data_IF_540046986863
#
_entry.id   IF_540046986863
#
_cell.length_a   1.000
_cell.length_b   1.000
_cell.length_c   1.000
_cell.angle_alpha   90.00
_cell.angle_beta   90.00
_cell.angle_gamma   90.00
#
_symmetry.space_group_name_H-M   'P 1'
#
loop_
_entity.id
_entity.type
_entity.pdbx_description
1 polymer ?
#
# COMPACT_ATOMS: atom_id res chain seq x y z
N UNK A 1 -14.96 -20.81 -17.31
CA UNK A 1 -14.97 -19.43 -17.55
C UNK A 1 -14.15 -18.69 -16.97
N UNK A 2 -13.25 -18.20 -17.47
CA UNK A 2 -12.65 -16.61 -16.52
C UNK A 2 -13.72 -15.67 -16.25
N UNK A 3 -14.13 -14.96 -15.18
CA UNK A 3 -14.95 -13.59 -14.71
C UNK A 3 -14.22 -12.31 -14.88
N UNK A 4 -13.43 -12.06 -15.56
CA UNK A 4 -12.65 -10.59 -15.73
C UNK A 4 -13.83 -9.85 -15.23
N UNK A 5 -13.15 -9.49 -13.90
CA UNK A 5 -13.11 -7.79 -13.70
C UNK A 5 -12.02 -6.66 -13.57
N UNK A 6 -12.44 -5.51 -12.80
CA UNK A 6 -11.20 -4.70 -12.48
C UNK A 6 -10.58 -4.93 -11.26
N UNK A 7 -9.15 -5.11 -11.65
CA UNK A 7 -8.41 -5.77 -10.46
C UNK A 7 -7.17 -4.70 -10.47
N UNK A 8 -6.73 -3.69 -9.16
CA UNK A 8 -5.00 -3.46 -9.08
C UNK A 8 -4.40 -4.36 -8.52
N UNK A 9 -3.36 -4.62 -9.03
CA UNK A 9 -2.07 -5.36 -8.73
C UNK A 9 -1.50 -5.52 -7.39
N UNK A 10 -1.29 -3.64 -7.08
CA UNK A 10 -0.91 -3.62 -5.88
C UNK A 10 -1.72 -4.16 -4.78
N UNK A 11 -2.99 -4.37 -5.06
CA UNK A 11 -3.97 -4.74 -4.01
C UNK A 11 -3.55 -5.84 -3.76
N UNK A 12 -3.49 -6.95 -5.09
CA UNK A 12 -3.49 -8.01 -5.34
C UNK A 12 -2.13 -8.93 -4.14
N UNK A 13 -0.99 -8.13 -4.63
CA UNK A 13 0.64 -8.01 -3.60
C UNK A 13 0.45 -8.21 -2.15
N UNK A 14 0.06 -7.26 -1.86
CA UNK A 14 -0.37 -6.91 -0.30
C UNK A 14 -1.48 -7.41 0.13
N UNK A 15 -2.38 -8.13 -0.51
CA UNK A 15 -3.47 -9.23 0.61
C UNK A 15 -2.38 -10.30 0.19
N UNK A 16 -1.89 -10.93 -0.45
CA UNK A 16 -0.88 -12.31 -0.36
C UNK A 16 0.00 -12.09 0.30
N UNK A 17 0.81 -11.01 0.36
CA UNK A 17 2.25 -10.40 1.77
C UNK A 17 1.13 -10.55 3.52
N UNK A 18 0.58 -10.01 3.06
CA UNK A 18 -0.71 -10.14 4.51
C UNK A 18 -0.93 -11.44 4.73
N UNK A 19 -1.32 -12.88 3.89
CA UNK A 19 -1.39 -13.56 4.20
C UNK A 19 -0.76 -14.87 4.56
N UNK A 20 0.38 -14.67 3.85
CA UNK A 20 1.89 -15.05 4.07
C UNK A 20 2.50 -14.49 5.05
N UNK A 21 2.46 -13.44 6.03
CA UNK A 21 3.26 -12.81 6.69
C UNK A 21 3.33 -14.23 7.80
N UNK A 22 2.55 -14.39 8.91
CA UNK A 22 2.42 -15.17 9.85
C UNK A 22 3.77 -16.63 9.55
N UNK A 23 3.39 -17.76 8.38
CA UNK A 23 3.84 -18.51 7.85
C UNK A 23 5.68 -17.99 8.07
N UNK A 24 5.84 -17.45 7.06
CA UNK A 24 7.31 -16.48 7.16
C UNK A 24 7.84 -16.59 8.17
N UNK A 25 7.20 -15.63 9.11
CA UNK A 25 7.54 -15.26 10.41
C UNK A 25 8.03 -16.76 11.34
N UNK A 26 6.64 -17.30 11.63
CA UNK A 26 7.35 -19.00 12.22
C UNK A 26 7.97 -19.99 12.08
N UNK A 27 8.31 -19.50 10.31
CA UNK A 27 9.26 -20.67 9.77
C UNK A 27 10.74 -19.48 9.47
N UNK A 28 10.93 -18.48 10.39
CA UNK A 28 11.84 -17.49 10.19
C UNK A 28 12.61 -17.13 8.95
N UNK A 29 11.94 -17.25 7.66
CA UNK A 29 12.09 -16.62 6.06
C UNK A 29 12.52 -15.28 6.36
N UNK A 30 13.33 -15.44 5.20
CA UNK A 30 13.65 -13.87 4.33
C UNK A 30 12.28 -14.23 3.46
N UNK A 31 11.76 -12.96 3.23
CA UNK A 31 10.67 -12.86 2.63
C UNK A 31 10.37 -11.40 1.66
N UNK A 32 10.65 -11.41 0.59
CA UNK A 32 10.51 -9.76 -0.30
C UNK A 32 9.64 -10.13 -1.37
N UNK A 33 9.14 -9.52 -1.34
CA UNK A 33 8.07 -8.75 -2.93
C UNK A 33 8.72 -7.53 -3.46
N UNK A 34 8.87 -7.54 -4.72
CA UNK A 34 8.75 -6.37 -5.48
C UNK A 34 8.36 -6.24 -6.92
N UNK A 35 8.03 -4.69 -7.17
CA UNK A 35 7.40 -4.68 -8.60
C UNK A 35 8.02 -3.40 -9.15
N UNK A 36 8.40 -4.36 -10.71
CA UNK A 36 9.60 -3.68 -11.54
C UNK A 36 8.59 -3.19 -12.64
N UNK A 37 9.21 -2.05 -12.97
CA UNK A 37 8.18 -1.44 -14.29
C UNK A 37 6.88 -1.64 -14.50
N UNK A 38 5.88 -2.00 -13.50
CA UNK A 38 5.12 -1.95 -13.46
C UNK A 38 4.10 -0.66 -13.62
N UNK A 39 3.92 -0.18 -14.78
CA UNK A 39 3.20 1.17 -15.54
C UNK A 39 1.88 1.41 -15.21
N UNK A 40 1.23 0.03 -15.69
CA UNK A 40 -0.62 -0.17 -15.97
C UNK A 40 -0.56 -1.04 -14.54
N UNK A 41 -1.43 -0.64 -12.90
CA UNK A 41 -1.29 -1.59 -11.95
C UNK A 41 -2.54 -2.22 -12.32
N UNK A 42 -3.60 -1.02 -12.39
CA UNK A 42 -4.87 -1.47 -12.96
C UNK A 42 -5.39 -2.06 -14.13
N UNK A 43 -5.80 -3.34 -13.95
CA UNK A 43 -5.92 -4.50 -15.21
C UNK A 43 -7.19 -5.46 -14.83
N UNK A 44 -7.69 -5.86 -16.01
CA UNK A 44 -8.67 -6.94 -15.95
C UNK A 44 -8.50 -8.26 -15.91
N UNK A 45 -8.57 -8.93 -15.08
CA UNK A 45 -8.53 -9.67 -14.97
C UNK A 45 -9.16 -11.12 -13.59
N UNK A 46 -9.36 -12.27 -14.10
CA UNK A 46 -9.92 -12.84 -13.15
C UNK A 46 -9.00 -13.03 -11.46
N UNK A 47 -9.39 -12.23 -10.54
CA UNK A 47 -8.67 -11.76 -9.55
C UNK A 47 -8.55 -13.30 -8.45
N UNK A 48 -9.78 -14.12 -8.67
CA UNK A 48 -9.42 -15.62 -7.77
C UNK A 48 -8.60 -16.33 -8.71
N UNK A 49 -8.82 -16.63 -10.02
CA UNK A 49 -7.81 -17.75 -10.68
C UNK A 49 -5.66 -16.88 -10.57
N UNK A 50 -5.87 -15.57 -10.65
CA UNK A 50 -4.25 -14.70 -10.34
C UNK A 50 -4.18 -15.08 -9.00
N UNK A 51 -4.92 -15.12 -8.06
CA UNK A 51 -4.48 -15.40 -6.70
C UNK A 51 -4.40 -16.91 -6.47
N UNK A 52 -5.37 -17.72 -6.99
CA UNK A 52 -4.85 -19.40 -7.19
C UNK A 52 -3.35 -19.49 -7.02
N UNK A 53 -3.42 -18.70 -8.40
CA UNK A 53 -2.15 -19.31 -9.07
C UNK A 53 -0.78 -18.62 -8.50
N UNK A 54 -0.72 -17.56 -7.88
CA UNK A 54 0.33 -16.95 -6.92
C UNK A 54 0.22 -17.52 -5.52
N UNK A 55 -1.01 -17.48 -4.66
CA UNK A 55 -1.07 -18.40 -3.95
C UNK A 55 -0.22 -20.07 -3.70
N UNK A 56 -0.69 -20.65 -5.14
CA UNK A 56 -0.01 -21.85 -4.60
C UNK A 56 1.51 -22.18 -5.05
N UNK A 57 1.64 -21.28 -5.77
CA UNK A 57 3.51 -20.71 -6.29
C UNK A 57 4.12 -20.57 -4.97
N UNK A 58 4.09 -19.63 -4.23
CA UNK A 58 4.32 -18.97 -2.84
C UNK A 58 3.88 -20.06 -2.05
N UNK A 59 3.17 -20.86 -1.41
CA UNK A 59 2.75 -22.08 -0.52
C UNK A 59 4.23 -22.85 -1.00
N UNK A 60 3.66 -23.18 -2.03
CA UNK A 60 4.96 -23.85 -2.22
C UNK A 60 6.42 -23.90 -2.18
N UNK A 61 6.88 -22.01 -2.54
CA UNK A 61 8.03 -21.86 -2.37
C UNK A 61 7.99 -21.81 -1.21
N UNK A 62 7.41 -21.40 0.43
CA UNK A 62 7.73 -21.26 1.65
C UNK A 62 7.39 -22.51 2.15
N UNK A 63 6.74 -23.97 1.43
CA UNK A 63 6.88 -24.82 2.46
C UNK A 63 8.43 -25.98 2.41
N UNK A 64 8.91 -25.64 0.93
CA UNK A 64 9.51 -26.34 0.72
C UNK A 64 11.14 -25.55 1.25
N UNK A 65 11.21 -24.34 1.33
CA UNK A 65 12.49 -23.88 2.25
C UNK A 65 13.01 -24.01 3.36
N UNK A 66 13.83 -24.64 3.78
CA UNK A 66 14.03 -24.65 4.96
C UNK A 66 14.12 -23.30 6.16
N UNK A 67 13.83 -23.44 7.35
CA UNK A 67 14.18 -21.71 7.97
C UNK A 67 15.22 -21.40 7.90
N UNK A 68 15.40 -19.97 8.12
CA UNK A 68 16.49 -19.13 7.59
C UNK A 68 16.56 -19.04 6.02
N UNK A 69 15.95 -19.72 5.10
CA UNK A 69 15.83 -19.27 3.85
C UNK A 69 15.52 -18.35 2.94
N UNK A 70 15.35 -18.29 1.76
CA UNK A 70 14.42 -16.97 1.00
C UNK A 70 13.78 -17.62 0.42
N UNK A 71 12.94 -16.44 0.67
CA UNK A 71 11.25 -16.26 -1.07
C UNK A 71 11.53 -15.16 -1.22
N UNK A 72 11.34 -15.27 -2.74
CA UNK A 72 11.25 -13.83 -3.49
C UNK A 72 9.91 -14.22 -4.28
N UNK A 73 9.08 -13.05 -4.63
CA UNK A 73 7.96 -12.95 -5.24
C UNK A 73 8.21 -11.37 -6.47
N UNK A 74 9.03 -11.45 -7.49
CA UNK A 74 8.59 -10.20 -8.39
C UNK A 74 7.66 -10.32 -9.56
N UNK A 75 7.23 -9.14 -9.41
CA UNK A 75 6.10 -8.68 -11.27
C UNK A 75 6.61 -7.70 -11.89
N UNK A 76 6.89 -8.08 -12.82
CA UNK A 76 7.41 -6.93 -14.04
C UNK A 76 6.47 -7.12 -15.19
N UNK A 77 6.18 -5.81 -15.68
CA UNK A 77 5.56 -5.58 -16.61
C UNK A 77 6.40 -5.42 -17.86
N UNK A 78 6.37 -6.44 -18.84
CA UNK A 78 7.04 -6.55 -20.03
C UNK A 78 7.11 -5.24 -21.13
N UNK A 79 7.90 -5.30 -21.68
CA UNK A 79 7.82 -3.92 -22.57
C UNK A 79 7.05 -4.74 -24.06
N UNK A 80 6.07 -3.66 -24.58
CA UNK A 80 4.80 -3.49 -25.42
C UNK A 80 3.96 -4.24 -24.57
N UNK A 81 3.04 -3.79 -25.95
CA UNK A 81 1.48 -3.58 -25.72
C UNK A 81 0.86 -4.37 -27.50
N UNK A 82 0.41 -5.31 -27.06
CA UNK A 82 -0.66 -5.57 -28.08
C UNK A 82 -1.74 -5.58 -27.96
N UNK A 83 -3.28 -5.30 -28.88
CA UNK A 83 -4.21 -4.88 -29.03
C UNK A 83 -4.99 -4.59 -27.42
N UNK A 84 -4.28 -3.67 -26.91
CA UNK A 84 -4.37 -3.32 -25.73
C UNK A 84 -4.39 -4.28 -23.93
N UNK A 85 -3.69 -5.00 -24.65
CA UNK A 85 -2.78 -6.34 -23.37
C UNK A 85 -1.22 -5.81 -23.13
N UNK A 86 -1.15 -5.93 -22.07
CA UNK A 86 0.16 -5.95 -21.12
C UNK A 86 0.51 -7.29 -20.65
N UNK A 87 1.75 -7.49 -20.96
CA UNK A 87 2.48 -8.62 -20.72
C UNK A 87 2.95 -8.34 -19.14
N UNK A 88 2.51 -9.20 -18.23
CA UNK A 88 2.93 -9.35 -16.57
C UNK A 88 3.79 -10.45 -16.59
N UNK A 89 4.84 -10.45 -16.21
CA UNK A 89 5.91 -11.30 -15.66
C UNK A 89 5.89 -11.66 -14.33
N UNK A 90 5.34 -12.58 -13.44
CA UNK A 90 5.81 -13.20 -11.87
C UNK A 90 6.37 -14.18 -12.19
N UNK A 91 7.76 -13.91 -10.61
CA UNK A 91 8.63 -14.40 -10.95
C UNK A 91 8.75 -15.35 -9.04
N UNK A 92 8.43 -16.18 -8.63
CA UNK A 92 8.33 -16.79 -7.35
C UNK A 92 9.75 -17.70 -7.06
N UNK A 93 10.39 -17.02 -6.61
CA UNK A 93 12.09 -17.95 -6.51
C UNK A 93 12.09 -18.05 -4.98
N UNK A 94 12.59 -19.56 -4.91
CA UNK A 94 13.42 -19.94 -3.46
C UNK A 94 14.19 -20.60 -3.24
N UNK A 95 15.08 -20.57 -2.16
CA UNK A 95 16.28 -21.16 -2.12
C UNK A 95 16.11 -22.46 -1.04
N UNK A 96 15.05 -23.37 -1.45
CA UNK A 96 14.68 -24.30 -0.96
C UNK A 96 15.69 -25.38 -1.42
N UNK A 97 14.29 -26.89 -1.27
CA UNK A 97 15.39 -27.98 -1.29
C UNK A 97 16.05 -28.15 -3.17
N UNK A 98 14.95 -27.17 -3.69
CA UNK A 98 15.20 -27.82 -5.39
C UNK A 98 14.42 -28.87 -5.89
N UNK A 99 14.99 -29.38 -7.04
CA UNK A 99 14.03 -30.47 -7.73
C UNK A 99 15.24 -31.01 -8.84
N UNK A 100 15.07 -32.76 -8.74
CA UNK A 100 15.85 -32.73 -10.05
C UNK A 100 15.19 -32.17 -11.68
N UNK A 101 15.86 -32.76 -12.42
CA UNK A 101 15.75 -32.27 -13.84
C UNK A 101 14.70 -32.76 -14.07
N UNK A 102 14.61 -34.16 -13.95
CA UNK A 102 13.74 -35.11 -14.20
C UNK A 102 12.20 -34.91 -13.99
N UNK A 103 12.27 -34.48 -12.28
CA UNK A 103 10.91 -34.21 -12.01
C UNK A 103 10.39 -32.67 -12.44
N UNK A 104 11.17 -32.10 -12.63
CA UNK A 104 11.28 -30.43 -13.62
C UNK A 104 10.80 -30.38 -14.63
N UNK A 105 10.93 -31.47 -15.37
CA UNK A 105 9.83 -31.83 -16.33
C UNK A 105 8.25 -32.69 -16.50
N UNK A 106 8.15 -32.88 -15.27
CA UNK A 106 7.05 -33.23 -14.77
C UNK A 106 5.99 -32.86 -13.78
N UNK A 107 6.87 -31.60 -13.03
CA UNK A 107 5.93 -31.30 -12.56
C UNK A 107 4.19 -30.41 -12.45
N UNK A 108 4.44 -30.66 -13.85
CA UNK A 108 2.55 -29.99 -13.96
C UNK A 108 1.62 -31.42 -14.88
N UNK A 109 2.33 -32.38 -14.39
CA UNK A 109 1.58 -33.63 -14.76
C UNK A 109 0.70 -33.69 -13.40
N UNK A 110 -0.46 -33.97 -13.60
CA UNK A 110 -1.60 -34.35 -12.51
C UNK A 110 -0.73 -35.38 -11.51
N UNK A 111 -0.81 -35.59 -10.39
CA UNK A 111 -0.46 -36.40 -9.35
C UNK A 111 1.02 -36.64 -9.23
N UNK A 112 1.77 -36.23 -9.78
CA UNK A 112 2.93 -36.41 -10.11
C UNK A 112 4.27 -35.89 -8.40
N UNK A 113 4.73 -36.36 -8.19
CA UNK A 113 5.71 -35.92 -6.40
C UNK A 113 7.02 -36.80 -6.90
N UNK A 114 7.75 -35.84 -6.22
CA UNK A 114 9.17 -36.48 -6.55
C UNK A 114 9.02 -37.18 -4.80
N UNK A 115 9.90 -38.34 -5.39
CA UNK A 115 10.40 -39.00 -3.94
C UNK A 115 11.36 -39.53 -3.69
N UNK A 116 11.31 -38.52 -3.09
CA UNK A 116 12.53 -38.78 -2.09
C UNK A 116 12.75 -38.65 -0.48
N UNK A 117 13.73 -38.82 1.02
CA UNK A 117 12.95 -39.46 1.55
C UNK A 117 13.06 -37.87 2.37
N UNK A 118 13.09 -36.88 2.06
CA UNK A 118 12.76 -35.42 2.79
C UNK A 118 11.60 -35.10 1.85
N UNK A 119 10.91 -35.28 0.95
CA UNK A 119 9.78 -34.76 0.10
C UNK A 119 8.77 -35.78 0.88
N UNK A 120 9.44 -36.89 0.79
CA UNK A 120 8.00 -37.76 1.59
C UNK A 120 7.00 -37.77 2.92
N UNK A 121 8.04 -37.07 3.83
CA UNK A 121 7.46 -36.19 5.04
C UNK A 121 5.97 -34.91 4.92
N UNK A 122 6.21 -34.77 3.60
CA UNK A 122 5.56 -33.51 3.20
C UNK A 122 4.77 -33.33 2.48
N UNK A 123 3.18 -33.35 3.38
CA UNK A 123 1.91 -33.64 3.10
C UNK A 123 1.30 -32.86 1.45
N UNK A 124 0.97 -33.34 0.11
CA UNK A 124 0.16 -32.46 -0.78
C UNK A 124 -0.18 -33.61 -1.55
N UNK A 125 -1.10 -33.42 -2.36
CA UNK A 125 -1.98 -33.82 -3.26
C UNK A 125 -1.76 -34.49 -4.97
N UNK A 126 -0.44 -33.62 -5.00
CA UNK A 126 0.22 -33.83 -6.44
C UNK A 126 -0.75 -32.84 -7.50
N UNK A 127 -1.52 -32.23 -7.22
CA UNK A 127 -2.74 -31.29 -8.42
C UNK A 127 -2.29 -30.34 -8.08
N UNK A 128 -1.64 -29.53 -7.25
CA UNK A 128 -1.65 -27.98 -7.58
C UNK A 128 -0.73 -27.12 -8.51
N UNK A 129 0.48 -28.05 -9.11
CA UNK A 129 0.93 -27.24 -10.03
C UNK A 129 0.33 -27.55 -11.64
N UNK A 130 -0.19 -28.55 -11.94
CA UNK A 130 -1.39 -29.09 -12.59
C UNK A 130 -2.37 -28.19 -12.76
N UNK A 131 -2.95 -27.97 -11.54
CA UNK A 131 -4.14 -27.05 -11.90
C UNK A 131 -3.52 -25.39 -11.78
N UNK A 132 -1.75 -24.97 -11.66
CA UNK A 132 -1.70 -23.97 -11.68
C UNK A 132 -1.85 -23.55 -13.60
N UNK A 133 -0.68 -24.51 -13.73
CA UNK A 133 -0.94 -24.54 -15.28
C UNK A 133 -2.08 -24.58 -15.98
N UNK A 134 -3.10 -25.57 -15.79
CA UNK A 134 -4.31 -25.15 -16.37
C UNK A 134 -5.14 -24.10 -16.54
N UNK A 135 -4.56 -23.30 -15.19
CA UNK A 135 -5.00 -21.88 -15.12
C UNK A 135 -4.60 -20.50 -15.65
N UNK A 136 -3.12 -21.00 -15.61
CA UNK A 136 -2.48 -19.90 -16.47
C UNK A 136 -2.60 -20.32 -18.44
N UNK A 137 -2.49 -21.32 -18.49
CA UNK A 137 -3.15 -21.59 -20.27
C UNK A 137 -4.80 -21.15 -20.30
N UNK A 138 -5.68 -21.21 -19.48
CA UNK A 138 -6.82 -20.72 -19.51
C UNK A 138 -6.88 -19.11 -19.37
N UNK A 139 -6.22 -18.36 -19.12
CA UNK A 139 -5.55 -16.93 -18.96
C UNK A 139 -4.90 -16.73 -19.81
N UNK A 140 -4.14 -17.78 -20.93
CA UNK A 140 -3.62 -16.65 -22.48
C UNK A 140 -2.02 -16.78 -22.50
N UNK A 141 -1.43 -17.27 -21.22
CA UNK A 141 -0.45 -17.43 -20.31
C UNK A 141 0.73 -18.67 -20.59
N UNK A 142 2.01 -18.15 -19.83
CA UNK A 142 3.03 -19.29 -19.98
C UNK A 142 3.35 -19.65 -18.44
N UNK A 143 3.63 -20.81 -18.38
CA UNK A 143 4.43 -20.73 -16.86
C UNK A 143 5.59 -22.12 -17.07
N UNK A 144 6.63 -21.30 -16.93
CA UNK A 144 8.17 -21.93 -16.83
C UNK A 144 8.92 -21.97 -14.86
N UNK A 145 9.66 -23.46 -15.27
CA UNK A 145 10.42 -23.67 -14.07
C UNK A 145 11.87 -23.60 -14.44
N UNK A 146 12.57 -22.94 -13.43
CA UNK A 146 14.14 -23.80 -13.44
C UNK A 146 14.17 -23.89 -11.70
N UNK A 147 14.72 -24.90 -11.82
CA UNK A 147 15.53 -25.53 -10.25
C UNK A 147 16.33 -26.55 -10.42
N UNK A 148 17.36 -26.70 -9.82
CA UNK A 148 18.41 -27.60 -9.27
C UNK A 148 18.54 -28.43 -7.39
N UNK A 149 18.32 -29.55 -7.29
CA UNK A 149 19.20 -29.94 -5.98
C UNK A 149 19.86 -29.05 -5.37
N UNK A 150 19.05 -28.68 -4.32
CA UNK A 150 19.92 -27.88 -3.53
C UNK A 150 20.46 -25.99 -3.47
N UNK A 151 19.87 -26.10 -4.68
CA UNK A 151 19.88 -24.74 -5.28
C UNK A 151 18.39 -23.64 -5.22
N UNK A 152 17.25 -24.38 -4.91
CA UNK A 152 16.09 -23.81 -4.61
C UNK A 152 15.20 -23.87 -6.54
N UNK A 153 13.87 -23.24 -6.49
CA UNK A 153 13.35 -23.37 -7.58
C UNK A 153 12.90 -21.93 -7.77
N UNK A 154 12.60 -21.29 -8.80
CA UNK A 154 12.30 -20.06 -9.74
C UNK A 154 10.90 -20.85 -10.91
N UNK A 155 9.81 -20.25 -10.43
CA UNK A 155 8.37 -20.39 -11.51
C UNK A 155 8.80 -19.09 -12.26
N UNK A 156 8.47 -18.61 -12.97
CA UNK A 156 8.39 -17.47 -14.32
C UNK A 156 7.09 -18.09 -14.77
N UNK A 157 5.96 -17.34 -14.48
CA UNK A 157 4.64 -17.29 -15.00
C UNK A 157 4.13 -15.92 -15.79
N UNK A 158 3.97 -16.06 -16.99
CA UNK A 158 3.72 -14.69 -17.89
C UNK A 158 2.29 -14.77 -18.25
N UNK A 159 1.37 -13.66 -17.94
CA UNK A 159 -0.15 -13.67 -18.30
C UNK A 159 -0.24 -12.10 -18.83
N UNK A 160 -0.81 -12.12 -19.93
CA UNK A 160 -1.60 -11.45 -20.91
C UNK A 160 -2.68 -10.44 -20.20
N UNK A 161 -2.27 -9.51 -19.49
CA UNK A 161 -3.84 -8.61 -18.82
C UNK A 161 -4.15 -7.60 -19.51
N UNK A 162 -5.42 -7.09 -19.97
CA UNK A 162 -6.07 -6.23 -20.42
C UNK A 162 -5.77 -4.80 -19.30
N UNK A 163 -4.84 -4.06 -19.86
CA UNK A 163 -4.84 -2.60 -19.11
C UNK A 163 -6.07 -1.63 -19.46
N UNK A 164 -6.65 -1.32 -17.91
CA UNK A 164 -7.71 -0.05 -18.23
C UNK A 164 -7.08 0.89 -19.02
N UNK A 165 -7.96 1.40 -20.43
CA UNK A 165 -8.08 2.15 -21.22
C UNK A 165 -8.19 3.48 -20.88
N UNK A 166 -8.43 3.78 -19.37
CA UNK A 166 -8.10 5.09 -19.09
C UNK A 166 -7.15 6.22 -18.82
N UNK A 167 -7.22 6.99 -19.87
CA UNK A 167 -6.43 8.38 -19.87
C UNK A 167 -5.04 8.22 -20.13
N UNK A 168 -3.91 7.65 -20.89
CA UNK A 168 -2.89 8.38 -21.03
C UNK A 168 -2.83 9.79 -21.05
N UNK A 169 -3.28 10.29 -20.54
CA UNK A 169 -2.85 11.94 -19.84
C UNK A 169 -1.73 11.60 -19.13
N UNK A 170 -0.63 11.74 -19.28
CA UNK A 170 0.77 12.01 -18.74
C UNK A 170 0.21 12.10 -16.86
N UNK A 171 0.61 11.48 -16.43
CA UNK A 171 0.32 12.13 -14.71
C UNK A 171 1.25 12.66 -14.10
N UNK A 172 1.74 13.41 -15.07
CA UNK A 172 2.26 14.57 -14.83
C UNK A 172 1.30 15.49 -13.67
N UNK A 173 1.98 15.39 -12.17
CA UNK A 173 1.54 15.43 -11.39
C UNK A 173 2.44 17.71 -11.24
N UNK A 174 1.41 18.89 -11.52
CA UNK A 174 1.64 19.82 -11.97
C UNK A 174 2.65 20.36 -10.67
N UNK A 175 2.44 19.72 -9.56
CA UNK A 175 3.35 20.20 -8.25
C UNK A 175 4.19 19.48 -7.97
N UNK A 176 4.74 18.29 -8.63
CA UNK A 176 6.18 17.74 -8.75
C UNK A 176 6.79 18.02 -9.97
N UNK A 177 6.29 18.76 -11.25
CA UNK A 177 7.18 19.01 -11.70
C UNK A 177 8.48 19.74 -11.87
N UNK A 178 9.21 19.48 -12.53
CA UNK A 178 10.32 19.71 -12.11
C UNK A 178 11.67 19.67 -10.39
N UNK A 179 11.08 19.20 -9.93
CA UNK A 179 11.47 18.84 -8.43
C UNK A 179 12.17 17.90 -8.55
N UNK A 180 13.46 18.00 -7.99
CA UNK A 180 14.62 16.94 -7.49
C UNK A 180 14.19 16.11 -6.49
N UNK A 181 14.38 14.74 -6.53
CA UNK A 181 14.71 13.84 -5.86
C UNK A 181 15.44 13.08 -5.87
N UNK A 182 16.18 12.20 -4.93
CA UNK A 182 17.45 11.12 -4.50
C UNK A 182 16.43 10.13 -4.26
N UNK A 183 16.99 8.91 -4.65
CA UNK A 183 16.72 7.48 -4.45
C UNK A 183 17.86 6.68 -3.97
N UNK A 184 17.72 5.93 -2.78
CA UNK A 184 18.99 5.66 -2.28
C UNK A 184 18.41 3.56 -1.75
N UNK A 185 18.87 3.13 -2.92
CA UNK A 185 18.79 1.74 -2.35
C UNK A 185 20.30 0.81 -3.00
N UNK A 186 20.12 -0.13 -2.09
CA UNK A 186 21.51 -0.75 -2.65
C UNK A 186 21.56 -1.75 -3.71
N UNK A 187 20.15 -1.87 -4.32
CA UNK A 187 19.48 -2.76 -5.49
C UNK A 187 19.52 -1.43 -6.81
N UNK A 188 20.01 -1.92 -7.69
CA UNK A 188 20.60 -0.86 -8.68
C UNK A 188 19.22 -0.79 -9.65
N UNK A 189 18.54 -2.01 -9.74
CA UNK A 189 17.32 -2.46 -9.97
C UNK A 189 15.70 -1.47 -9.94
N UNK A 190 16.20 -1.61 -8.81
CA UNK A 190 15.12 -0.86 -7.47
C UNK A 190 14.99 0.53 -7.80
N UNK A 191 16.72 1.45 -7.67
CA UNK A 191 17.04 2.30 -7.61
C UNK A 191 16.33 3.22 -9.06
N UNK A 192 16.91 2.39 -10.27
CA UNK A 192 16.60 2.73 -11.56
C UNK A 192 14.96 2.45 -11.97
N UNK A 193 14.08 1.87 -11.35
CA UNK A 193 12.84 1.56 -11.25
C UNK A 193 12.20 2.61 -10.27
N UNK A 194 12.51 3.08 -9.42
CA UNK A 194 12.05 4.06 -8.62
C UNK A 194 12.27 5.54 -9.56
N UNK A 195 13.51 5.57 -10.03
CA UNK A 195 13.87 6.89 -10.71
C UNK A 195 12.90 6.76 -11.97
N UNK A 196 12.64 5.93 -12.76
CA UNK A 196 11.89 6.01 -13.97
C UNK A 196 10.23 6.32 -13.25
N UNK A 197 9.63 5.67 -12.78
CA UNK A 197 8.35 6.49 -11.59
C UNK A 197 8.75 7.82 -11.60
N UNK A 198 9.48 8.62 -11.30
CA UNK A 198 9.34 9.65 -10.46
C UNK A 198 9.86 10.70 -11.72
N UNK A 199 10.37 10.30 -12.88
CA UNK A 199 11.00 10.86 -13.98
C UNK A 199 9.07 10.93 -14.40
N UNK A 200 8.33 9.98 -14.61
CA UNK A 200 6.83 9.68 -15.30
C UNK A 200 6.12 10.67 -14.46
N UNK A 201 6.47 10.90 -13.31
CA UNK A 201 5.39 11.69 -12.52
C UNK A 201 5.86 13.25 -12.68
N UNK A 202 6.75 13.39 -13.45
CA UNK A 202 7.39 15.16 -13.48
C UNK A 202 8.25 15.26 -12.71
N UNK A 203 9.42 14.44 -12.09
CA UNK A 203 10.61 15.31 -11.34
C UNK A 203 11.75 14.67 -11.78
N UNK A 204 12.57 15.50 -11.66
CA UNK A 204 14.10 15.38 -11.86
C UNK A 204 14.48 14.14 -10.73
N UNK A 205 15.13 13.05 -10.90
CA UNK A 205 15.26 12.24 -10.33
C UNK A 205 17.12 11.50 -10.39
N UNK A 206 17.74 11.41 -9.11
CA UNK A 206 18.97 10.85 -9.50
C UNK A 206 18.93 9.73 -8.13
N UNK A 207 19.78 8.71 -8.32
CA UNK A 207 19.97 7.82 -7.10
C UNK A 207 21.10 7.29 -7.03
N UNK A 208 21.31 6.70 -5.88
CA UNK A 208 22.71 6.30 -5.18
C UNK A 208 22.42 4.95 -4.34
N UNK A 209 23.72 3.94 -4.65
CA UNK A 209 23.65 2.73 -4.18
C UNK A 209 23.91 2.76 -2.50
N UNK A 210 24.09 3.79 -2.08
CA UNK A 210 25.06 3.92 -0.43
C UNK A 210 24.50 5.03 0.10
N UNK A 211 24.25 5.22 1.82
CA UNK A 211 23.73 6.04 2.50
C UNK A 211 24.81 7.02 2.41
N UNK A 212 26.11 6.79 2.58
CA UNK A 212 27.33 7.92 2.60
C UNK A 212 27.26 8.83 1.48
N UNK A 213 27.71 8.18 0.57
CA UNK A 213 26.92 8.88 -0.78
C UNK A 213 25.81 9.81 -0.87
N UNK A 214 24.77 9.19 -0.25
CA UNK A 214 23.42 10.01 -0.20
C UNK A 214 23.56 11.30 0.25
N UNK A 215 23.87 11.13 1.80
CA UNK A 215 24.30 12.49 2.64
C UNK A 215 25.34 13.02 2.39
N UNK A 216 26.29 13.06 1.56
CA UNK A 216 27.11 13.38 0.48
C UNK A 216 26.50 14.60 -0.87
N UNK A 217 25.40 13.74 -1.67
CA UNK A 217 24.85 14.43 -2.45
C UNK A 217 23.95 15.85 -1.93
N UNK A 218 23.20 15.52 -0.77
CA UNK A 218 22.37 16.03 -0.14
C UNK A 218 23.03 17.36 0.42
N UNK A 219 24.43 17.15 0.94
CA UNK A 219 25.14 18.33 1.29
C UNK A 219 25.90 19.12 -0.34
N UNK A 220 26.13 18.96 -0.73
CA UNK A 220 26.47 19.29 -2.60
C UNK A 220 24.89 19.78 -2.83
N UNK A 221 23.71 19.36 -2.86
CA UNK A 221 22.65 20.32 -3.55
C UNK A 221 22.59 21.56 -2.71
N UNK A 222 22.38 21.08 -1.14
CA UNK A 222 22.60 22.21 -0.52
C UNK A 222 23.31 23.64 -1.17
N UNK A 223 24.86 23.16 -1.22
CA UNK A 223 25.70 24.16 -1.64
C UNK A 223 25.57 24.82 -3.07
N UNK A 224 25.10 24.01 -4.10
CA UNK A 224 25.44 24.44 -5.21
C UNK A 224 23.89 24.93 -5.51
N UNK A 225 22.92 25.53 -4.37
CA UNK A 225 21.69 25.73 -4.39
C UNK A 225 20.05 25.10 -5.66
N UNK A 226 21.04 23.58 -5.51
CA UNK A 226 20.06 22.64 -6.34
C UNK A 226 19.34 21.65 -5.16
N UNK A 227 18.56 22.32 -4.41
CA UNK A 227 18.39 21.22 -3.51
C UNK A 227 17.18 20.04 -4.01
N UNK A 228 17.49 18.84 -3.19
CA UNK A 228 16.31 17.88 -3.42
C UNK A 228 15.01 18.54 -2.69
N UNK A 229 13.98 17.79 -2.93
CA UNK A 229 12.59 18.24 -2.81
C UNK A 229 11.62 16.71 -2.18
N UNK A 230 12.63 15.54 -2.18
CA UNK A 230 12.17 14.70 -1.57
C UNK A 230 13.45 13.36 -1.68
N UNK A 231 13.36 12.80 -0.37
CA UNK A 231 14.36 11.68 -0.71
C UNK A 231 13.72 10.13 -0.45
N UNK A 232 13.41 9.29 -1.07
CA UNK A 232 13.04 8.02 -1.27
C UNK A 232 14.28 6.77 -1.12
N UNK A 233 14.48 6.59 0.52
CA UNK A 233 15.50 5.97 0.86
C UNK A 233 15.26 4.21 1.75
N UNK A 234 15.99 3.34 1.42
CA UNK A 234 15.76 2.24 1.41
C UNK A 234 16.32 2.12 3.09
N UNK A 235 15.23 1.20 4.02
CA UNK A 235 15.20 0.76 5.31
C UNK A 235 17.12 0.06 5.50
N UNK A 236 17.44 -0.48 4.45
CA UNK A 236 18.71 -1.58 4.83
C UNK A 236 19.31 -1.10 3.62
N UNK A 237 20.48 -0.56 4.07
CA UNK A 237 21.68 -0.10 3.25
C UNK A 237 23.25 -0.88 3.76
N UNK A 238 24.07 -1.33 3.06
CA UNK A 238 25.14 -2.01 3.38
C UNK A 238 25.31 -1.13 4.44
N UNK A 239 26.03 0.18 4.28
CA UNK A 239 26.79 0.98 5.23
C UNK A 239 26.22 1.16 6.23
N UNK A 240 25.12 1.79 6.26
CA UNK A 240 24.35 2.24 7.23
C UNK A 240 22.59 2.26 6.95
N UNK A 241 22.02 2.12 7.92
CA UNK A 241 20.66 2.08 7.94
C UNK A 241 19.61 3.40 7.75
N UNK A 242 18.23 3.64 6.80
CA UNK A 242 17.75 4.55 6.21
C UNK A 242 17.34 5.72 7.35
N UNK A 243 17.28 5.31 8.53
CA UNK A 243 17.25 6.03 9.90
C UNK A 243 18.33 7.32 10.24
N UNK A 244 19.65 6.65 10.40
CA UNK A 244 20.70 7.46 10.32
C UNK A 244 21.04 7.99 9.14
N UNK A 245 20.86 7.39 7.65
CA UNK A 245 21.10 8.63 7.05
C UNK A 245 19.53 9.54 6.96
N UNK A 246 19.06 9.31 7.57
CA UNK A 246 17.80 10.52 7.71
C UNK A 246 18.51 11.39 8.76
N UNK A 247 19.19 11.28 9.85
CA UNK A 247 19.70 11.79 11.10
C UNK A 247 20.57 12.75 10.53
N UNK A 248 21.61 12.18 9.57
CA UNK A 248 22.67 13.02 8.88
C UNK A 248 22.06 14.04 8.30
N UNK A 249 20.89 13.78 7.07
CA UNK A 249 20.75 14.96 6.20
C UNK A 249 20.20 15.28 7.18
N UNK A 250 19.05 15.22 8.04
CA UNK A 250 18.47 16.55 9.44
C UNK A 250 19.95 17.17 9.76
N UNK A 251 20.84 16.52 10.44
CA UNK A 251 21.71 17.31 10.76
C UNK A 251 22.40 18.47 9.64
N UNK A 252 22.03 18.29 8.51
CA UNK A 252 22.13 19.77 7.47
C UNK A 252 21.54 20.35 7.20
N UNK A 253 20.34 20.88 8.39
CA UNK A 253 19.34 21.02 8.52
C UNK A 253 18.44 21.58 6.91
N UNK A 254 18.50 20.12 6.24
CA UNK A 254 17.74 20.02 5.81
C UNK A 254 16.53 19.20 5.97
N UNK A 255 14.78 20.58 6.06
CA UNK A 255 14.08 19.40 6.00
C UNK A 255 12.82 19.15 5.12
N UNK A 256 13.82 19.15 3.70
CA UNK A 256 13.24 17.93 2.54
C UNK A 256 12.77 16.48 3.34
N UNK A 257 11.38 15.86 2.35
CA UNK A 257 10.54 14.76 3.06
C UNK A 257 11.18 14.19 2.79
N UNK A 258 11.58 12.99 3.62
CA UNK A 258 12.10 11.86 3.84
C UNK A 258 11.29 10.57 3.52
N UNK A 259 11.04 9.87 2.34
CA UNK A 259 10.51 8.46 3.04
C UNK A 259 10.87 7.18 3.02
N UNK A 260 10.67 6.33 3.64
CA UNK A 260 11.70 5.09 3.97
C UNK A 260 10.96 4.26 3.53
N UNK A 261 11.61 3.19 2.11
CA UNK A 261 10.74 2.62 1.71
C UNK A 261 11.18 0.94 2.09
N UNK A 262 10.17 0.00 3.01
CA UNK A 262 10.47 -1.23 3.70
C UNK A 262 9.88 -2.69 3.28
N UNK A 263 10.57 -3.24 3.10
CA UNK A 263 10.00 -4.90 3.00
C UNK A 263 9.39 -4.97 3.89
N UNK A 264 9.38 -4.50 5.31
CA UNK A 264 8.93 -5.25 6.84
C UNK A 264 8.09 -4.43 6.96
N UNK A 265 7.17 -4.74 7.89
CA UNK A 265 6.24 -3.53 8.62
C UNK A 265 7.03 -2.93 9.73
N UNK A 266 6.68 -1.54 9.59
CA UNK A 266 7.49 -0.56 10.21
C UNK A 266 6.89 -0.18 11.73
N UNK A 267 5.85 -1.06 12.23
CA UNK A 267 5.34 -0.48 13.55
C UNK A 267 6.50 -0.51 14.71
N UNK A 268 7.59 -1.14 14.65
CA UNK A 268 8.34 -1.43 15.62
C UNK A 268 9.80 -0.58 15.27
N UNK A 269 9.71 0.28 14.26
CA UNK A 269 10.52 1.50 14.37
C UNK A 269 10.14 2.77 13.54
N UNK A 270 8.62 2.58 13.55
CA UNK A 270 8.00 3.93 13.61
C UNK A 270 8.33 5.08 14.67
N UNK A 271 8.24 4.88 16.11
CA UNK A 271 8.34 5.90 16.74
C UNK A 271 10.03 6.44 16.59
N UNK A 272 11.04 5.35 16.26
CA UNK A 272 12.40 6.02 16.33
C UNK A 272 12.46 6.53 14.83
N UNK A 273 11.70 6.50 13.55
CA UNK A 273 11.99 7.03 12.31
C UNK A 273 11.83 8.33 12.63
N UNK A 274 10.26 8.38 13.50
CA UNK A 274 9.64 9.82 13.72
C UNK A 274 10.24 10.53 14.19
N UNK A 275 10.90 10.08 15.07
CA UNK A 275 12.05 11.03 16.19
C UNK A 275 13.20 11.50 15.50
N UNK A 276 13.38 10.71 14.31
CA UNK A 276 14.94 10.72 13.50
C UNK A 276 14.49 11.80 11.96
N UNK A 277 12.81 12.16 12.44
CA UNK A 277 12.83 13.08 11.16
C UNK A 277 12.26 12.53 9.82
N UNK A 278 12.28 11.58 9.97
CA UNK A 278 11.59 10.12 8.84
C UNK A 278 9.81 10.83 8.28
N UNK A 279 9.52 11.20 7.13
CA UNK A 279 8.25 12.26 7.05
C UNK A 279 7.22 11.02 6.45
N UNK A 280 7.18 10.18 5.96
CA UNK A 280 6.41 8.72 5.55
C UNK A 280 7.30 7.34 4.85
N UNK A 281 6.52 6.32 5.12
CA UNK A 281 6.92 4.98 4.99
C UNK A 281 6.28 4.48 3.51
N UNK A 282 6.55 3.60 3.04
CA UNK A 282 6.53 3.30 1.70
C UNK A 282 6.96 1.70 1.44
N UNK A 283 5.95 0.72 1.61
CA UNK A 283 6.09 -0.70 1.44
C UNK A 283 6.70 -0.97 0.16
N UNK A 284 7.29 -1.79 0.62
CA UNK A 284 7.68 -2.90 -0.84
C UNK A 284 6.23 -3.71 -0.84
N UNK A 285 5.96 -4.22 -2.10
CA UNK A 285 6.14 -4.05 -3.68
C UNK A 285 5.33 -2.65 -3.51
N UNK A 286 6.35 -1.61 -4.46
CA UNK A 286 6.06 -0.42 -4.70
C UNK A 286 5.54 -0.02 -6.25
N UNK A 287 4.40 0.33 -6.12
CA UNK A 287 3.33 0.83 -7.59
C UNK A 287 3.39 2.08 -7.41
N UNK A 288 3.31 2.69 -8.71
CA UNK A 288 3.71 4.07 -9.16
C UNK A 288 2.24 5.22 -8.07
N UNK A 289 1.11 3.97 -7.73
CA UNK A 289 0.09 4.94 -7.12
C UNK A 289 0.38 4.97 -5.59
N UNK A 290 0.93 4.12 -4.99
CA UNK A 290 1.75 4.03 -3.92
C UNK A 290 2.72 5.23 -3.54
N UNK A 291 3.81 5.44 -4.64
CA UNK A 291 4.52 6.42 -4.82
C UNK A 291 4.56 7.71 -4.56
N UNK A 292 2.89 7.57 -5.74
CA UNK A 292 2.47 8.88 -5.85
C UNK A 292 1.84 9.98 -5.06
N UNK A 293 1.23 8.32 -4.04
CA UNK A 293 0.22 8.95 -2.95
C UNK A 293 1.02 9.42 -1.62
N UNK A 294 2.42 8.70 -1.50
CA UNK A 294 3.32 9.01 -0.52
C UNK A 294 3.85 10.45 -0.37
N UNK A 295 4.44 10.82 -1.85
CA UNK A 295 4.96 12.06 -2.16
C UNK A 295 3.79 12.93 -1.84
N UNK A 296 2.81 13.17 -2.83
CA UNK A 296 1.70 13.96 -2.27
C UNK A 296 1.75 14.41 -0.98
N UNK A 297 1.62 13.38 0.24
CA UNK A 297 1.44 13.30 1.07
C UNK A 297 2.34 13.90 2.15
N UNK A 298 3.74 13.81 2.14
CA UNK A 298 4.84 13.83 2.32
C UNK A 298 5.69 15.57 1.98
N UNK A 299 5.20 16.22 0.75
CA UNK A 299 5.39 17.29 0.28
C UNK A 299 4.22 18.09 0.66
N UNK A 300 3.13 17.98 0.69
CA UNK A 300 1.82 18.39 1.29
C UNK A 300 2.05 18.73 2.88
N UNK A 301 2.59 17.84 3.50
CA UNK A 301 2.52 17.87 5.03
C UNK A 301 3.67 18.99 5.21
N UNK A 302 4.83 19.25 4.44
CA UNK A 302 5.93 19.98 4.54
C UNK A 302 5.17 21.66 3.91
N UNK A 303 4.42 21.44 2.68
CA UNK A 303 3.79 22.75 2.66
C UNK A 303 2.89 23.30 3.78
N UNK A 304 2.23 22.50 4.10
CA UNK A 304 0.98 23.04 5.29
C UNK A 304 2.01 23.01 6.91
N UNK A 305 3.01 22.90 6.71
CA UNK A 305 3.99 23.29 8.32
C UNK A 305 5.11 24.62 7.87
N UNK A 306 5.14 24.97 6.36
CA UNK A 306 5.42 26.28 6.03
C UNK A 306 4.36 27.40 5.75
N UNK A 307 3.13 26.72 5.42
CA UNK A 307 1.99 27.72 5.32
C UNK A 307 1.79 27.95 7.11
N UNK A 308 1.98 27.07 7.85
CA UNK A 308 1.70 27.38 9.40
C UNK A 308 2.38 27.84 9.83
N UNK A 309 3.70 28.08 9.75
CA UNK A 309 4.64 28.99 10.28
C UNK A 309 4.30 30.42 9.92
N UNK A 310 3.18 30.61 9.01
CA UNK A 310 3.04 31.71 8.65
C UNK A 310 1.55 32.30 9.54
N UNK A 311 0.81 31.05 9.74
CA UNK A 311 -0.46 30.75 10.59
C UNK A 311 -0.58 30.77 11.53
N UNK A 312 0.14 30.89 12.46
CA UNK A 312 0.61 30.02 14.00
C UNK A 312 -0.94 31.31 14.78
N UNK A 313 -1.57 32.21 14.35
CA UNK A 313 -2.73 32.71 14.66
C UNK A 313 -4.13 32.26 14.86
N UNK A 314 -4.40 30.83 13.87
CA UNK A 314 -5.55 30.51 13.20
C UNK A 314 -6.05 29.11 13.95
N UNK A 315 -5.60 28.57 14.64
CA UNK A 315 -5.85 26.90 15.17
C UNK A 315 -7.04 26.86 16.42
N UNK A 316 -7.65 28.26 16.61
CA UNK A 316 -9.14 28.29 17.61
C UNK A 316 -10.17 28.11 16.72
N UNK A 317 -10.55 27.97 15.71
CA UNK A 317 -11.72 27.77 14.71
C UNK A 317 -12.67 26.22 15.07
N UNK A 318 -12.27 24.99 15.74
CA UNK A 318 -12.76 24.21 16.02
C UNK A 318 -13.26 23.87 17.94
N UNK A 319 -12.61 24.85 18.61
CA UNK A 319 -12.47 25.25 20.17
C UNK A 319 -14.75 24.82 20.54
N UNK A 320 -14.63 23.79 21.16
CA UNK A 320 -16.41 23.69 21.23
C UNK A 320 -17.29 22.97 20.32
N UNK A 321 -16.82 22.29 19.01
CA UNK A 321 -16.96 21.60 18.47
C UNK A 321 -17.08 20.08 18.69
N UNK A 322 -18.61 19.36 18.82
CA UNK A 322 -18.63 18.31 19.12
C UNK A 322 -18.92 16.87 18.03
N UNK A 323 -18.21 16.11 18.29
CA UNK A 323 -17.82 15.08 17.02
C UNK A 323 -18.10 13.71 17.24
N UNK A 324 -18.96 13.02 16.50
CA UNK A 324 -19.16 11.76 16.87
C UNK A 324 -18.59 10.50 16.08
N UNK A 325 -17.55 10.58 16.72
CA UNK A 325 -16.29 9.49 16.12
C UNK A 325 -17.03 7.79 15.88
N UNK A 326 -17.47 7.06 15.04
CA UNK A 326 -17.76 5.76 14.39
C UNK A 326 -16.77 4.54 13.95
N UNK A 327 -16.18 4.31 14.60
CA UNK A 327 -15.21 3.35 14.49
C UNK A 327 -15.12 1.89 15.24
N UNK A 328 -14.71 0.97 14.22
CA UNK A 328 -15.20 -0.95 15.21
C UNK A 328 -14.15 -1.17 15.91
N UNK A 329 -12.55 -0.87 14.96
CA UNK A 329 -11.16 -0.92 15.55
C UNK A 329 -11.15 0.08 17.10
N UNK A 330 -10.74 -1.12 18.03
CA UNK A 330 -10.84 -0.04 19.49
C UNK A 330 -9.50 0.79 18.73
N UNK A 331 -8.30 0.32 18.51
CA UNK A 331 -6.93 0.88 18.79
C UNK A 331 -7.06 2.40 17.32
N UNK A 332 -7.52 2.20 16.57
CA UNK A 332 -7.86 3.29 15.43
C UNK A 332 -8.57 4.06 15.57
N UNK A 333 -9.68 3.99 16.84
CA UNK A 333 -10.98 4.87 17.63
C UNK A 333 -9.82 5.65 18.47
N UNK A 334 -8.66 5.17 19.24
CA UNK A 334 -8.23 5.63 20.03
C UNK A 334 -7.40 6.73 19.47
N UNK A 335 -6.50 6.39 18.85
CA UNK A 335 -5.71 7.09 17.68
C UNK A 335 -6.16 8.59 17.33
N UNK A 336 -8.11 8.65 16.60
CA UNK A 336 -8.52 9.30 15.74
C UNK A 336 -8.92 10.33 16.51
N UNK A 337 -9.60 9.51 18.42
CA UNK A 337 -9.86 10.37 19.31
C UNK A 337 -8.79 11.35 19.85
N UNK A 338 -7.96 10.73 20.13
CA UNK A 338 -6.42 11.42 20.39
C UNK A 338 -6.47 12.73 19.78
N UNK A 339 -5.97 12.59 18.08
CA UNK A 339 -5.60 13.51 17.31
C UNK A 339 -6.85 14.54 16.91
N UNK A 340 -7.83 14.65 17.30
CA UNK A 340 -9.42 15.38 17.14
C UNK A 340 -9.24 16.38 18.26
N UNK A 341 -9.03 15.26 19.35
CA UNK A 341 -8.83 16.00 21.52
C UNK A 341 -7.51 17.62 20.93
N UNK A 342 -6.72 16.81 20.61
CA UNK A 342 -5.67 17.83 20.19
C UNK A 342 -5.78 19.18 19.34
N UNK A 343 -6.57 19.00 18.32
CA UNK A 343 -7.09 20.44 17.78
C UNK A 343 -8.50 20.59 18.33
N UNK A 344 -9.19 20.58 19.63
CA UNK A 344 -9.71 21.16 20.30
C UNK A 344 -11.02 20.58 20.46
N UNK A 345 -11.48 19.46 19.52
CA UNK A 345 -12.55 19.37 19.23
C UNK A 345 -12.98 18.15 20.50
N UNK A 346 -14.48 18.11 20.59
CA UNK A 346 -15.23 17.03 21.95
C UNK A 346 -15.40 16.07 20.72
N UNK A 347 -15.03 14.91 21.37
CA UNK A 347 -15.33 13.63 20.78
C UNK A 347 -16.38 12.79 21.48
N UNK A 348 -17.13 12.07 21.16
CA UNK A 348 -17.93 10.65 21.74
C UNK A 348 -17.92 9.92 20.63
N UNK A 349 -17.69 8.98 21.06
CA UNK A 349 -17.08 7.77 20.61
C UNK A 349 -18.23 6.07 19.69
N UNK A 350 -18.66 6.14 19.20
CA UNK A 350 -19.10 4.47 19.04
C UNK A 350 -18.32 3.14 18.31
N UNK A 351 -18.95 2.18 18.66
CA UNK A 351 -17.85 0.80 18.45
C UNK A 351 -18.93 -0.12 16.73
N UNK A 352 -19.72 0.72 16.33
CA UNK A 352 -20.74 0.35 15.24
C UNK A 352 -21.56 0.99 15.05
N UNK A 353 -22.47 0.81 13.77
CA UNK A 353 -23.14 1.50 12.92
C UNK A 353 -24.68 1.57 13.94
N UNK A 354 -24.84 0.62 14.85
CA UNK A 354 -26.30 0.45 16.00
C UNK A 354 -26.07 1.66 17.00
N UNK A 355 -24.77 1.58 17.84
CA UNK A 355 -24.58 2.87 18.62
C UNK A 355 -24.52 3.62 18.26
N UNK A 356 -23.92 4.32 17.00
CA UNK A 356 -24.29 5.42 16.17
C UNK A 356 -25.54 5.77 15.85
N UNK A 357 -26.58 5.14 15.66
CA UNK A 357 -27.79 5.25 15.97
C UNK A 357 -28.65 5.86 16.91
N UNK A 358 -28.44 5.05 17.49
CA UNK A 358 -28.92 5.27 19.17
C UNK A 358 -28.07 6.44 19.57
N UNK A 359 -27.27 7.00 19.80
CA UNK A 359 -26.80 8.36 20.43
C UNK A 359 -27.25 9.11 19.62
N UNK A 360 -27.19 9.24 18.24
CA UNK A 360 -27.80 10.36 17.55
C UNK A 360 -29.18 10.59 17.43
N UNK A 361 -29.40 9.43 17.97
CA UNK A 361 -31.15 9.60 17.74
C UNK A 361 -31.93 10.03 19.54
N UNK A 362 -30.93 9.57 20.74
CA UNK A 362 -31.27 10.17 22.32
C UNK A 362 -30.62 11.51 22.28
N UNK A 363 -29.85 12.24 21.03
CA UNK A 363 -28.73 13.46 21.56
C UNK A 363 -29.76 14.68 21.41
N UNK A 364 -29.84 15.81 21.74
CA UNK A 364 -30.00 16.77 21.94
C UNK A 364 -29.85 17.56 20.36
N UNK A 365 -30.57 17.92 20.12
CA UNK A 365 -30.60 19.25 19.04
C UNK A 365 -29.42 20.25 18.89
N UNK A 366 -28.24 19.76 18.02
CA UNK A 366 -27.18 20.65 17.94
C UNK A 366 -26.21 20.28 19.19
N UNK A 367 -26.36 19.03 19.43
CA UNK A 367 -25.56 18.21 20.62
C UNK A 367 -24.30 18.05 19.38
N UNK A 368 -24.07 17.39 18.16
CA UNK A 368 -23.03 17.17 17.39
C UNK A 368 -23.07 18.01 15.98
N UNK A 369 -22.49 18.05 15.72
CA UNK A 369 -21.63 19.52 14.73
C UNK A 369 -21.30 18.09 13.44
N UNK A 370 -20.66 17.52 13.88
CA UNK A 370 -20.34 16.41 12.49
C UNK A 370 -20.07 14.73 13.41
N UNK A 371 -20.75 13.96 12.41
CA UNK A 371 -20.20 12.58 12.30
C UNK A 371 -18.96 12.02 11.47
N UNK A 372 -18.19 11.44 12.19
CA UNK A 372 -17.43 10.32 11.29
C UNK A 372 -17.51 9.55 11.09
N UNK A 373 -17.98 8.37 10.00
CA UNK A 373 -18.45 7.31 10.14
C UNK A 373 -17.65 6.45 9.28
N UNK A 374 -16.68 5.07 9.95
CA UNK A 374 -16.68 4.37 9.44
C UNK A 374 -17.23 3.89 8.12
N UNK A 375 -17.19 3.08 7.58
CA UNK A 375 -17.95 2.74 6.00
C UNK A 375 -18.10 0.82 6.22
N UNK A 376 -17.14 0.51 6.86
CA UNK A 376 -16.75 -1.24 6.95
C UNK A 376 -16.85 -1.49 8.04
N UNK A 377 -17.97 -1.42 9.06
CA UNK A 377 -17.71 -2.21 10.26
C UNK A 377 -19.01 -3.49 10.74
N UNK A 378 -18.47 -4.01 11.40
CA UNK A 378 -19.70 -5.52 12.13
C UNK A 378 -20.75 -5.29 12.66
N UNK A 379 -22.21 -5.43 12.70
CA UNK A 379 -23.42 -5.69 13.10
C UNK A 379 -23.96 -4.45 12.19
N UNK A 380 -23.58 -3.77 12.26
CA UNK A 380 -24.32 -2.59 11.02
C UNK A 380 -22.92 -1.20 10.36
N UNK A 381 -23.19 -1.64 8.64
CA UNK A 381 -22.19 -0.68 8.46
C UNK A 381 -22.49 0.57 8.48
N UNK A 382 -21.75 1.86 8.00
CA UNK A 382 -21.80 3.19 7.80
C UNK A 382 -23.00 3.39 7.13
N UNK A 383 -23.24 3.10 5.51
CA UNK A 383 -24.21 3.41 4.75
C UNK A 383 -25.16 2.87 5.02
N UNK A 384 -25.13 1.94 6.18
CA UNK A 384 -26.88 2.02 6.34
C UNK A 384 -27.37 2.39 7.94
N UNK A 385 -26.05 2.43 8.57
CA UNK A 385 -26.46 3.61 9.73
C UNK A 385 -26.75 5.10 9.33
N UNK A 386 -26.04 5.46 8.04
CA UNK A 386 -26.47 6.66 7.93
C UNK A 386 -27.47 6.96 7.28
N UNK A 387 -28.44 5.86 6.01
CA UNK A 387 -30.03 5.94 6.05
C UNK A 387 -30.67 5.38 6.81
N UNK A 388 -30.20 5.25 8.12
CA UNK A 388 -31.33 4.77 9.70
C UNK A 388 -31.08 6.92 10.39
N UNK A 389 -30.10 7.24 10.07
CA UNK A 389 -29.39 8.60 10.82
C UNK A 389 -31.20 9.42 9.67
N UNK A 390 -30.73 9.38 8.84
CA UNK A 390 -31.55 10.59 7.74
C UNK A 390 -33.37 10.22 7.54
N UNK A 391 -33.35 8.83 8.21
CA UNK A 391 -35.23 8.29 8.55
C UNK A 391 -35.70 8.87 10.08
N UNK A 392 -34.22 9.47 10.46
CA UNK A 392 -35.31 9.97 11.97
C UNK A 392 -36.21 11.29 11.84
N UNK A 393 -37.35 11.31 12.81
CA UNK A 393 -38.39 12.53 13.02
C UNK A 393 -38.06 13.58 13.18
N UNK A 394 -36.64 13.82 13.68
CA UNK A 394 -36.06 15.13 13.67
C UNK A 394 -35.22 15.71 12.98
N UNK A 395 -35.89 16.55 12.01
CA UNK A 395 -35.28 17.11 10.81
C UNK A 395 -33.29 17.58 11.60
N UNK A 396 -33.36 18.31 12.64
CA UNK A 396 -32.26 18.67 13.24
C UNK A 396 -31.16 17.58 13.60
N UNK A 397 -31.41 16.28 13.80
CA UNK A 397 -30.67 15.08 14.06
C UNK A 397 -30.18 14.11 12.76
N UNK A 398 -31.55 14.47 11.82
CA UNK A 398 -31.77 13.86 10.58
C UNK A 398 -30.60 14.60 9.61
N UNK A 399 -30.28 15.98 9.94
CA UNK A 399 -29.78 16.65 8.97
C UNK A 399 -28.04 17.08 9.35
N UNK A 400 -27.70 16.06 10.46
CA UNK A 400 -26.28 16.83 11.10
C UNK A 400 -25.28 15.63 10.02
N UNK A 401 -24.28 16.63 9.38
CA UNK A 401 -23.40 16.41 8.41
C UNK A 401 -22.78 14.98 8.45
N UNK A 402 -22.44 14.12 7.82
CA UNK A 402 -21.97 13.03 8.54
C UNK A 402 -20.52 13.06 6.95
N UNK A 403 -19.21 12.59 7.22
CA UNK A 403 -18.25 12.04 6.39
C UNK A 403 -18.12 10.92 6.69
N UNK A 404 -18.03 10.31 5.92
CA UNK A 404 -17.57 9.00 4.97
C UNK A 404 -15.81 8.47 5.73
N UNK A 405 -15.49 7.60 6.75
CA UNK A 405 -14.12 7.26 6.75
C UNK A 405 -14.25 6.34 5.81
N UNK A 406 -13.01 5.89 4.68
CA UNK A 406 -12.77 4.78 4.43
C UNK A 406 -11.05 4.25 4.17
N UNK A 407 -10.64 2.76 4.07
CA UNK A 407 -9.49 2.98 4.01
C UNK A 407 -8.77 3.00 1.80
N UNK A 408 -9.94 3.12 1.25
CA UNK A 408 -9.47 3.56 -0.02
C UNK A 408 -10.91 4.51 -0.81
N UNK A 409 -10.67 5.42 -0.96
CA UNK A 409 -11.07 6.76 -1.90
C UNK A 409 -11.64 5.90 -3.13
N UNK A 410 -12.17 5.08 -3.21
CA UNK A 410 -12.06 4.90 -5.01
C UNK A 410 -13.91 5.72 -5.09
N UNK A 411 -13.66 5.83 -6.92
CA UNK A 411 -15.16 6.52 -7.07
C UNK A 411 -16.12 6.07 -6.68
N UNK A 412 -16.22 4.27 -6.42
CA UNK A 412 -17.49 3.67 -6.36
C UNK A 412 -17.61 3.46 -4.88
N UNK A 413 -17.03 3.81 -4.11
CA UNK A 413 -17.15 4.04 -2.41
C UNK A 413 -17.72 5.25 -2.40
N UNK A 414 -17.53 6.29 -3.03
CA UNK A 414 -17.80 7.81 -2.94
C UNK A 414 -18.78 7.75 -3.28
N UNK A 415 -19.64 7.34 -4.70
CA UNK A 415 -20.73 7.14 -4.82
C UNK A 415 -21.43 6.69 -3.65
N UNK A 416 -21.61 5.66 -3.57
CA UNK A 416 -22.63 4.99 -2.32
C UNK A 416 -22.86 5.66 -1.34
N UNK A 417 -21.40 6.23 -0.91
CA UNK A 417 -21.62 7.25 0.42
C UNK A 417 -22.08 8.35 0.25
N UNK A 418 -22.43 9.06 -1.40
CA UNK A 418 -23.00 9.90 -1.31
C UNK A 418 -24.91 9.15 -1.04
N UNK A 419 -25.16 8.46 -2.26
CA UNK A 419 -26.31 7.56 -2.32
C UNK A 419 -26.65 7.02 -1.41
N UNK A 420 -25.80 7.40 -0.17
CA UNK A 420 -26.33 7.03 1.52
C UNK A 420 -26.85 8.31 2.27
N UNK A 421 -26.45 9.25 1.41
CA UNK A 421 -27.32 10.54 2.00
C UNK A 421 -25.80 10.78 3.10
N UNK A 422 -24.39 10.86 3.03
CA UNK A 422 -23.26 11.31 3.47
C UNK A 422 -22.71 12.54 2.68
N UNK A 423 -22.18 13.60 3.10
CA UNK A 423 -21.76 15.06 3.08
C UNK A 423 -21.00 14.59 2.25
N UNK A 424 -19.62 13.78 2.45
CA UNK A 424 -18.24 13.82 2.15
C UNK A 424 -17.55 12.31 2.35
N UNK A 425 -16.06 12.41 2.29
CA UNK A 425 -15.46 11.48 2.51
C UNK A 425 -14.20 11.64 3.30
N UNK A 426 -13.55 10.92 4.18
CA UNK A 426 -12.02 11.08 4.24
C UNK A 426 -11.25 10.10 4.46
N UNK A 427 -10.12 9.91 3.72
CA UNK A 427 -9.09 8.94 3.90
C UNK A 427 -9.05 8.53 5.08
N UNK A 428 -8.88 7.09 5.55
CA UNK A 428 -7.95 6.64 6.81
C UNK A 428 -6.63 6.30 6.30
N UNK A 429 -5.60 6.80 7.26
CA UNK A 429 -5.96 7.82 8.46
C UNK A 429 -5.98 8.73 8.35
N UNK A 430 -7.04 9.65 9.87
CA UNK A 430 -7.69 10.47 9.36
C UNK A 430 -6.62 11.75 9.69
N UNK A 431 -6.48 12.87 8.48
CA UNK A 431 -5.08 13.88 8.49
C UNK A 431 -6.44 15.05 8.75
N UNK A 432 -6.30 15.58 9.77
CA UNK A 432 -6.48 16.87 9.98
C UNK A 432 -6.56 18.12 9.18
N UNK A 433 -5.58 18.53 8.26
CA UNK A 433 -6.17 19.16 7.08
C UNK A 433 -6.87 18.79 5.59
N UNK A 434 -7.31 17.48 5.61
CA UNK A 434 -8.28 17.15 4.99
C UNK A 434 -10.05 17.21 5.32
N UNK A 435 -9.69 16.85 6.70
CA UNK A 435 -11.25 17.38 7.80
C UNK A 435 -11.41 18.84 7.58
N UNK A 436 -10.78 19.35 7.84
CA UNK A 436 -10.75 20.81 7.85
C UNK A 436 -11.40 21.59 6.39
N UNK A 437 -11.01 21.03 5.64
CA UNK A 437 -11.54 21.20 3.97
C UNK A 437 -12.63 20.36 3.83
N UNK A 438 -13.33 19.25 4.05
CA UNK A 438 -14.63 18.63 3.93
C UNK A 438 -14.96 19.59 5.07
N UNK A 439 -14.90 19.84 6.23
CA UNK A 439 -16.00 20.70 7.33
C UNK A 439 -15.85 22.00 6.66
N UNK A 440 -15.21 22.33 6.19
CA UNK A 440 -15.71 24.04 5.05
C UNK A 440 -16.40 24.38 4.44
N UNK A 441 -16.73 22.44 3.66
CA UNK A 441 -17.76 22.55 2.40
C UNK A 441 -19.01 22.18 2.69
N UNK A 442 -19.27 21.45 4.16
CA UNK A 442 -20.68 21.68 4.78
C UNK A 442 -21.08 23.01 5.73
#
# INVERSE_FOLDING_TARGET
>A
QLEETQVNLSDVLHDIKTIFSGQVYAKQLEFYMDAMDVTDEDVYCDKTRLNQVLMNLLSNAIKFTPAGGTVSMQVCQLAGKVGGYGQYEFRVKDSGIGMSREFAKKIFEPFERERTSTVSRIQGTGLGMAITKNIVDMMGGTIEVQSAPEKGTEFIVCIPLRARAEDRKTVKITRLEGLKALVVDDDFNTCDSVTRMLVKVGMRAEWTLSGKEAVLRARQSIEMGDTFKAYIIDWRLPDMNGIEVTRQIRALHDDTPIIILTAYDWSDIEVEAKAAGVTAFCSKPMFMSDLRNTLMTAIGQKQAREEQGVLSEKTNDFKGKHILLVEDNELNREIAENILNDYGLEVDTAENGTIAVEKVSTAAPGQYDLILMDVQMPIMDGYTATRRIRELKNPALAGIPILAMTANAFDEDRRKALESGMNGFLSKPIVIADLVQEMRKI
#
